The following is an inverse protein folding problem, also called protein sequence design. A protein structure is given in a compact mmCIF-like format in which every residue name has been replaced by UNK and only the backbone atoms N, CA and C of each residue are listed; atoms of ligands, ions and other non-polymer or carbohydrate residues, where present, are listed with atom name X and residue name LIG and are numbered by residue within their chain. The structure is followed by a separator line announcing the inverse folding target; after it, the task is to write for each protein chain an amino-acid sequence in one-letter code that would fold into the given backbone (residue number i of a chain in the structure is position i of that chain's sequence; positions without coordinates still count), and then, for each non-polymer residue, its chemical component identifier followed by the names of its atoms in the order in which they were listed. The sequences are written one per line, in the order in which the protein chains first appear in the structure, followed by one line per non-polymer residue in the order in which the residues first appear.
data_IF_866792362574
#
_entry.id   IF_866792362574
#
_cell.length_a   1.000
_cell.length_b   1.000
_cell.length_c   1.000
_cell.angle_alpha   90.00
_cell.angle_beta   90.00
_cell.angle_gamma   90.00
#
_symmetry.space_group_name_H-M   'P 1'
#
loop_
_entity.id
_entity.type
_entity.pdbx_description
1 polymer ?
#
# COMPACT_ATOMS: atom_id res chain seq x y z
N UNK A 1 -9.22 -8.19 -8.28
CA UNK A 1 -9.44 -7.78 -7.00
C UNK A 1 -9.13 -6.02 -7.49
N UNK A 2 -8.75 -4.60 -6.82
CA UNK A 2 -8.82 -3.57 -7.14
C UNK A 2 -8.33 -3.11 -5.90
N UNK A 3 -6.72 -2.97 -6.06
CA UNK A 3 -6.48 -2.18 -5.01
C UNK A 3 -6.11 -0.48 -5.26
N UNK A 4 -6.39 0.24 -4.10
CA UNK A 4 -5.69 1.79 -3.91
C UNK A 4 -4.31 2.11 -3.03
N UNK A 5 -3.76 2.20 -3.16
CA UNK A 5 -2.49 2.45 -1.97
C UNK A 5 -2.26 4.00 -1.76
N UNK A 6 -2.77 4.55 -0.54
CA UNK A 6 -2.36 6.08 -0.43
C UNK A 6 -1.48 6.76 0.22
N UNK A 7 -0.67 7.57 0.40
CA UNK A 7 0.28 8.15 0.91
C UNK A 7 0.31 9.59 1.03
N UNK A 8 0.58 9.77 1.98
CA UNK A 8 0.60 11.73 2.61
C UNK A 8 2.14 11.64 2.58
N UNK A 9 2.54 12.93 2.26
CA UNK A 9 3.53 13.32 2.47
C UNK A 9 3.75 13.23 4.01
N UNK A 10 5.22 13.25 4.83
CA UNK A 10 5.38 12.93 6.52
C UNK A 10 4.88 14.61 6.95
N UNK A 11 5.24 15.86 6.07
CA UNK A 11 5.24 16.68 6.93
C UNK A 11 3.20 17.31 6.51
N UNK A 12 2.57 16.51 6.21
CA UNK A 12 1.14 16.44 5.82
C UNK A 12 -0.14 16.18 6.99
N UNK A 13 0.81 15.59 7.97
CA UNK A 13 0.58 15.58 9.52
C UNK A 13 1.43 16.11 10.00
N UNK A 14 2.19 17.28 10.29
CA UNK A 14 2.23 18.49 11.13
C UNK A 14 1.66 18.42 12.70
N UNK A 15 2.01 18.68 13.78
CA UNK A 15 1.38 17.74 14.82
C UNK A 15 -0.08 18.77 15.26
N UNK A 16 -1.06 18.86 14.14
CA UNK A 16 -1.95 19.34 14.47
C UNK A 16 -3.26 18.10 14.10
N UNK A 17 -3.83 17.25 15.30
CA UNK A 17 -4.41 16.44 14.83
C UNK A 17 -5.95 17.10 13.86
N UNK A 18 -6.77 16.31 12.85
CA UNK A 18 -7.74 16.68 12.25
C UNK A 18 -8.87 16.64 13.25
N UNK A 19 -8.70 18.05 13.49
CA UNK A 19 -10.92 17.95 13.92
C UNK A 19 -11.56 17.63 13.21
N UNK A 20 -12.30 16.11 13.61
CA UNK A 20 -13.28 15.52 12.81
C UNK A 20 -14.65 15.76 13.87
N UNK A 21 -16.17 15.65 13.67
CA UNK A 21 -17.17 16.15 14.23
C UNK A 21 -17.18 15.47 15.41
N UNK A 22 -16.81 14.88 16.68
CA UNK A 22 -17.26 14.35 17.36
C UNK A 22 -18.71 13.61 17.69
N UNK A 23 -19.06 12.34 17.61
CA UNK A 23 -20.51 12.29 17.88
C UNK A 23 -20.74 11.89 18.79
N UNK A 24 -20.39 12.99 20.15
CA UNK A 24 -20.86 12.71 21.35
C UNK A 24 -20.92 14.48 21.33
N UNK A 25 -20.38 15.41 20.78
CA UNK A 25 -20.67 16.85 20.99
C UNK A 25 -19.68 17.64 21.65
N UNK A 26 -18.85 17.27 21.70
CA UNK A 26 -17.38 17.76 22.35
C UNK A 26 -16.38 18.01 21.37
N UNK A 27 -16.46 19.52 21.36
CA UNK A 27 -15.98 20.72 20.59
C UNK A 27 -14.37 19.88 20.04
N UNK A 28 -13.18 19.49 21.13
CA UNK A 28 -12.01 19.21 20.92
C UNK A 28 -11.19 17.84 21.14
N UNK A 29 -11.91 17.20 20.56
CA UNK A 29 -11.12 15.36 20.57
C UNK A 29 -10.45 15.71 18.91
N UNK A 30 -9.01 15.97 18.96
CA UNK A 30 -8.01 15.90 18.54
C UNK A 30 -7.69 14.28 18.20
N UNK A 31 -7.96 14.27 16.88
CA UNK A 31 -7.73 12.64 16.50
C UNK A 31 -6.94 12.43 15.84
N UNK A 32 -5.43 11.55 16.06
CA UNK A 32 -4.73 11.66 15.05
C UNK A 32 -4.91 11.56 13.62
N UNK A 33 -4.14 12.17 13.03
CA UNK A 33 -4.16 12.36 11.47
C UNK A 33 -4.52 10.37 11.34
N UNK A 34 -3.07 9.84 11.23
CA UNK A 34 -3.16 8.46 10.68
C UNK A 34 -5.42 7.39 10.97
N UNK A 35 -5.35 7.66 12.01
CA UNK A 35 -7.02 7.45 12.93
C UNK A 35 -7.79 8.01 12.02
N UNK A 36 -7.87 9.36 12.07
CA UNK A 36 -8.61 9.98 11.31
C UNK A 36 -9.04 9.59 9.46
N UNK A 37 -7.65 9.68 8.80
CA UNK A 37 -7.59 9.01 7.12
C UNK A 37 -8.45 7.52 7.36
N UNK A 38 -8.12 6.90 8.42
CA UNK A 38 -8.75 5.69 8.74
C UNK A 38 -10.04 5.41 8.44
N UNK A 39 -10.68 6.12 9.32
CA UNK A 39 -12.39 6.56 9.57
C UNK A 39 -13.04 7.00 8.27
N UNK A 40 -11.85 8.28 7.37
CA UNK A 40 -12.64 8.54 5.84
C UNK A 40 -12.57 7.51 5.10
N UNK A 41 -11.14 6.60 4.79
CA UNK A 41 -10.98 5.69 4.24
C UNK A 41 -11.97 4.57 3.81
N UNK A 42 -13.27 4.64 5.32
CA UNK A 42 -13.86 3.13 5.64
C UNK A 42 -15.34 3.54 4.65
N UNK A 43 -15.69 4.89 4.68
CA UNK A 43 -16.84 5.49 3.61
C UNK A 43 -16.37 4.80 2.27
N UNK A 44 -15.55 4.64 1.92
CA UNK A 44 -15.11 3.64 0.15
C UNK A 44 -15.57 2.02 0.03
N UNK A 45 -14.93 1.54 1.50
CA UNK A 45 -14.90 0.18 1.83
C UNK A 45 -14.67 -0.20 2.66
N UNK A 46 -15.49 -0.99 3.26
CA UNK A 46 -14.96 -1.91 4.20
C UNK A 46 -13.73 -2.41 4.65
N UNK A 47 -12.87 -2.51 3.71
CA UNK A 47 -11.45 -3.21 3.81
C UNK A 47 -10.59 -2.23 3.19
N UNK A 48 -9.92 -1.67 4.84
CA UNK A 48 -8.96 -0.39 5.00
C UNK A 48 -8.24 -0.96 5.62
N UNK A 49 -6.61 -1.02 5.32
CA UNK A 49 -5.67 -0.78 6.21
C UNK A 49 -4.31 -0.57 6.00
N UNK A 50 -3.22 -0.80 7.20
CA UNK A 50 -2.73 0.30 7.08
C UNK A 50 -1.64 -0.66 7.29
N UNK A 51 -0.67 -0.31 6.12
CA UNK A 51 0.68 -1.03 5.66
C UNK A 51 1.66 -0.21 5.41
N UNK A 52 2.50 -0.76 6.74
CA UNK A 52 3.30 0.45 6.43
C UNK A 52 3.28 1.92 6.32
N UNK A 53 3.95 2.69 5.61
CA UNK A 53 3.59 3.71 5.34
C UNK A 53 2.46 4.30 4.43
N UNK A 54 1.88 3.37 3.87
CA UNK A 54 1.09 3.74 3.21
C UNK A 54 -1.01 2.91 3.91
N UNK A 55 -2.17 3.88 3.31
CA UNK A 55 -3.47 3.38 3.52
C UNK A 55 -3.87 2.67 2.27
N UNK A 56 -4.10 1.25 2.72
CA UNK A 56 -4.46 0.59 1.30
C UNK A 56 -6.11 -0.33 1.31
N UNK A 57 -6.37 -0.10 0.30
CA UNK A 57 -8.40 -0.10 0.47
C UNK A 57 -7.99 -0.83 -1.17
N UNK A 58 -9.27 -2.30 -0.11
CA UNK A 58 -9.68 -3.23 -1.44
C UNK A 58 -11.08 -2.76 -1.92
N UNK A 59 -11.06 -2.18 -3.10
CA UNK A 59 -12.60 -1.92 -3.80
C UNK A 59 -13.27 -2.15 -4.65
N UNK A 60 -12.72 -3.69 -5.12
CA UNK A 60 -13.61 -4.47 -5.98
C UNK A 60 -14.95 -4.75 -5.55
N UNK A 61 -14.90 -5.04 -4.33
CA UNK A 61 -16.83 -4.90 -4.10
C UNK A 61 -17.50 -3.62 -3.94
N UNK A 62 -16.73 -2.83 -3.72
CA UNK A 62 -17.49 -1.31 -3.49
C UNK A 62 -17.93 -0.51 -5.09
N UNK A 63 -16.95 -0.96 -6.29
CA UNK A 63 -16.99 -0.58 -7.29
C UNK A 63 -18.36 0.07 -7.97
N UNK A 64 -18.86 -0.88 -7.36
CA UNK A 64 -20.61 -0.72 -8.53
C UNK A 64 -21.63 0.52 -7.74
N UNK A 65 -21.26 0.54 -6.08
CA UNK A 65 -21.55 1.85 -4.91
C UNK A 65 -20.88 3.17 -5.87
N UNK A 66 -20.34 3.48 -6.09
CA UNK A 66 -19.10 4.55 -6.45
C UNK A 66 -18.85 4.67 -8.44
N UNK A 67 -20.50 3.96 -8.94
CA UNK A 67 -20.35 4.25 -10.56
C UNK A 67 -18.96 4.15 -11.31
N UNK A 68 -18.32 2.89 -10.57
CA UNK A 68 -17.00 2.65 -11.33
C UNK A 68 -15.74 2.65 -10.82
N UNK A 69 -14.42 2.88 -10.92
CA UNK A 69 -13.48 2.93 -10.71
C UNK A 69 -13.30 4.60 -10.95
N UNK A 70 -13.03 5.03 -12.11
CA UNK A 70 -12.49 6.67 -12.50
C UNK A 70 -13.67 7.37 -11.61
N UNK A 71 -15.04 6.88 -10.96
CA UNK A 71 -16.15 8.27 -10.04
C UNK A 71 -15.74 7.70 -8.92
N UNK A 72 -15.21 6.83 -8.29
CA UNK A 72 -14.61 6.38 -6.93
C UNK A 72 -13.46 7.06 -7.22
N UNK A 73 -11.65 6.79 -8.40
CA UNK A 73 -11.04 7.63 -7.64
C UNK A 73 -11.43 9.21 -7.48
N UNK A 74 -11.86 9.98 -8.55
CA UNK A 74 -12.54 11.14 -8.50
C UNK A 74 -12.92 11.38 -6.84
N UNK A 75 -13.83 10.77 -6.33
CA UNK A 75 -14.28 11.15 -5.22
C UNK A 75 -13.05 11.05 -3.83
N UNK A 76 -12.58 9.83 -3.85
CA UNK A 76 -11.28 9.70 -3.10
C UNK A 76 -10.48 11.27 -2.96
N UNK A 77 -9.99 11.83 -4.86
CA UNK A 77 -9.50 12.78 -4.63
C UNK A 77 -9.96 14.14 -3.64
N UNK A 78 -11.15 14.42 -4.09
CA UNK A 78 -12.20 15.15 -4.15
C UNK A 78 -12.44 15.47 -2.17
N UNK A 79 -12.75 14.07 -2.14
CA UNK A 79 -13.25 13.93 0.04
C UNK A 79 -11.61 14.31 0.51
N UNK A 80 -10.49 14.02 -0.08
CA UNK A 80 -9.13 13.95 0.74
C UNK A 80 -9.61 15.09 1.81
N UNK A 81 -9.33 14.51 2.92
CA UNK A 81 -9.41 15.28 4.33
C UNK A 81 -8.25 16.36 4.66
N UNK A 82 -7.32 15.56 4.27
CA UNK A 82 -5.76 16.23 4.43
C UNK A 82 -5.69 17.60 3.09
N UNK A 83 -4.98 18.33 3.73
CA UNK A 83 -4.85 19.74 3.09
C UNK A 83 -3.40 19.72 1.88
N UNK A 84 -3.13 18.50 2.09
CA UNK A 84 -1.71 17.91 1.38
C UNK A 84 -2.28 17.14 0.35
N UNK A 85 -1.20 17.13 -1.14
CA UNK A 85 -1.49 16.77 -1.75
C UNK A 85 -1.03 14.70 -1.88
N UNK A 86 -2.11 14.13 -1.88
CA UNK A 86 -2.18 12.66 -1.58
C UNK A 86 -1.37 11.81 -2.62
N UNK A 87 -0.14 10.84 -2.69
CA UNK A 87 0.11 10.03 -3.67
C UNK A 87 -0.18 9.04 -3.54
N UNK A 88 -1.11 8.35 -4.82
CA UNK A 88 -1.75 7.22 -5.18
C UNK A 88 -1.30 6.26 -6.05
N UNK A 89 -1.40 5.00 -5.95
CA UNK A 89 -0.93 4.07 -6.84
C UNK A 89 -2.54 2.74 -6.89
N UNK A 90 -2.84 2.31 -8.34
CA UNK A 90 -3.80 1.17 -8.42
C UNK A 90 -2.98 0.07 -8.73
N UNK A 91 -3.24 -1.25 -8.48
CA UNK A 91 -3.23 -2.55 -9.32
C UNK A 91 -3.92 -3.92 -8.56
N UNK A 92 -3.80 -4.88 -8.96
CA UNK A 92 -4.54 -5.63 -8.75
C UNK A 92 -4.21 -6.44 -8.00
N UNK A 93 -3.04 -6.07 -7.30
CA UNK A 93 -2.82 -6.43 -5.85
C UNK A 93 -1.95 -5.33 -5.32
N UNK A 94 -2.52 -5.53 -3.99
CA UNK A 94 -2.38 -4.70 -3.23
C UNK A 94 -0.69 -4.22 -2.82
N UNK A 95 -0.11 -5.38 -2.05
CA UNK A 95 1.45 -4.91 -2.58
C UNK A 95 1.79 -4.57 -3.39
N UNK A 96 1.29 -4.89 -4.71
CA UNK A 96 1.98 -4.14 -6.40
C UNK A 96 1.72 -2.85 -5.78
N UNK A 97 0.49 -2.73 -5.72
CA UNK A 97 0.39 -1.33 -5.70
C UNK A 97 1.25 -0.36 -4.23
N UNK A 98 1.40 -0.59 -3.01
CA UNK A 98 2.68 -0.35 -2.53
C UNK A 98 3.50 0.01 -2.98
N UNK A 99 4.10 -1.03 -3.66
CA UNK A 99 5.51 -1.21 -4.24
C UNK A 99 5.29 0.30 -5.27
N UNK A 100 4.51 0.49 -6.26
CA UNK A 100 4.50 1.16 -7.20
C UNK A 100 3.88 2.87 -6.28
N UNK A 101 3.40 2.80 -5.65
CA UNK A 101 2.93 4.08 -4.55
C UNK A 101 4.40 4.58 -3.92
N UNK A 102 5.59 3.17 -3.85
CA UNK A 102 6.91 3.83 -2.96
C UNK A 102 7.34 4.44 -4.07
N UNK A 103 7.16 3.79 -5.69
CA UNK A 103 8.03 4.55 -6.59
C UNK A 103 7.66 5.95 -7.01
N UNK A 104 6.60 5.81 -6.90
CA UNK A 104 5.83 7.44 -7.38
C UNK A 104 6.52 8.44 -6.43
N UNK A 105 6.19 8.14 -5.28
CA UNK A 105 6.60 9.00 -4.24
C UNK A 105 8.15 8.94 -3.94
N UNK A 106 8.98 8.45 -4.49
CA UNK A 106 10.68 8.48 -4.71
C UNK A 106 10.97 9.04 -6.47
N UNK A 107 9.73 9.22 -6.89
CA UNK A 107 10.08 10.44 -8.58
C UNK A 107 10.64 8.91 -9.22
N UNK A 108 10.29 8.06 -9.19
CA UNK A 108 11.01 6.58 -9.96
C UNK A 108 10.43 6.65 -11.04
N UNK A 109 10.92 5.75 -12.03
CA UNK A 109 10.22 5.20 -13.72
C UNK A 109 9.28 3.99 -13.10
N UNK A 110 8.04 3.83 -13.32
CA UNK A 110 7.46 3.07 -13.38
C UNK A 110 7.66 1.65 -13.94
N UNK A 111 7.77 0.59 -13.87
CA UNK A 111 7.78 -0.32 -14.14
C UNK A 111 7.06 -1.28 -15.07
N UNK A 112 7.03 -1.34 -16.52
CA UNK A 112 5.79 -1.91 -17.07
C UNK A 112 5.19 -3.68 -16.95
N UNK A 113 6.57 -3.85 -16.87
CA UNK A 113 6.44 -5.77 -16.45
C UNK A 113 6.46 -5.74 -14.78
N UNK A 114 5.19 -6.15 -14.37
CA UNK A 114 5.37 -6.34 -13.05
C UNK A 114 4.19 -7.62 -12.79
N UNK A 115 5.03 -8.35 -11.46
CA UNK A 115 5.82 -7.74 -10.27
C UNK A 115 6.87 -7.94 -10.55
N UNK A 116 7.66 -8.70 -11.93
CA UNK A 116 8.81 -8.84 -12.25
C UNK A 116 9.86 -7.69 -12.11
N UNK A 117 9.91 -6.90 -12.71
CA UNK A 117 10.58 -5.69 -12.97
C UNK A 117 10.64 -5.13 -11.31
N UNK A 118 9.78 -5.16 -10.58
CA UNK A 118 9.93 -4.06 -9.27
C UNK A 118 11.09 -3.95 -8.97
N UNK A 119 11.89 -3.28 -8.45
CA UNK A 119 12.84 -3.29 -7.14
C UNK A 119 12.71 -3.48 -6.20
N UNK A 120 13.96 -4.41 -5.38
CA UNK A 120 13.72 -5.48 -4.24
C UNK A 120 13.57 -4.59 -3.36
N UNK A 121 13.76 -3.28 -3.07
CA UNK A 121 13.60 -2.13 -2.02
C UNK A 121 12.19 -1.42 -1.50
N UNK A 122 11.43 -2.07 -2.69
CA UNK A 122 9.53 -1.60 -2.59
C UNK A 122 9.21 -3.05 -1.72
N UNK A 123 10.14 -3.84 -1.89
CA UNK A 123 9.14 -5.35 -1.02
C UNK A 123 9.68 -5.24 0.55
N UNK A 124 8.54 -4.69 1.32
CA UNK A 124 8.68 -4.77 2.97
C UNK A 124 9.43 -5.94 3.33
N UNK A 125 9.28 -7.59 2.79
CA UNK A 125 9.52 -8.40 2.87
C UNK A 125 11.36 -9.03 3.05
N UNK A 126 11.62 -8.17 1.47
CA UNK A 126 13.18 -8.11 1.13
C UNK A 126 14.13 -7.14 2.36
N UNK A 127 13.29 -5.86 2.89
CA UNK A 127 13.78 -5.23 3.67
C UNK A 127 15.50 -5.24 4.13
N UNK A 128 15.13 -6.85 5.00
CA UNK A 128 16.11 -7.17 6.44
C UNK A 128 17.60 -7.93 5.34
N UNK A 129 17.12 -8.36 4.12
CA UNK A 129 17.86 -9.10 3.34
C UNK A 129 18.77 -7.81 2.16
N UNK A 130 18.04 -6.80 2.22
CA UNK A 130 18.70 -5.85 0.97
C UNK A 130 20.08 -6.07 0.25
N UNK A 131 20.72 -5.71 1.57
CA UNK A 131 22.13 -5.67 1.49
C UNK A 131 22.96 -7.28 0.91
N UNK A 132 22.24 -8.28 1.36
CA UNK A 132 22.79 -9.34 0.78
C UNK A 132 22.59 -9.85 -0.23
N UNK A 133 21.00 -9.42 -0.75
CA UNK A 133 20.73 -9.90 -1.93
C UNK A 133 21.32 -9.03 -2.91
N UNK A 134 21.71 -7.85 -2.87
CA UNK A 134 22.01 -6.60 -3.53
C UNK A 134 23.74 -7.10 -4.33
N UNK A 135 24.54 -8.05 -2.68
CA UNK A 135 25.88 -8.22 -3.12
C UNK A 135 25.76 -9.64 -4.07
N UNK A 136 24.62 -10.59 -3.70
CA UNK A 136 24.70 -11.55 -4.88
C UNK A 136 23.89 -11.03 -6.24
N UNK A 137 23.67 -9.56 -6.23
CA UNK A 137 23.37 -8.65 -7.91
C UNK A 137 22.31 -8.87 -8.38
N UNK A 138 21.13 -9.67 -7.46
CA UNK A 138 19.49 -9.57 -7.28
C UNK A 138 19.08 -8.10 -7.06
N UNK A 139 18.23 -7.63 -7.92
CA UNK A 139 17.84 -6.58 -7.84
C UNK A 139 16.21 -6.56 -7.93
N UNK A 140 15.71 -7.26 -8.44
CA UNK A 140 14.13 -7.33 -8.85
C UNK A 140 13.41 -8.32 -8.08
N UNK A 141 12.45 -8.21 -7.84
CA UNK A 141 11.33 -9.24 -7.33
C UNK A 141 11.45 -10.77 -8.06
N UNK A 142 11.62 -10.52 -9.40
CA UNK A 142 11.31 -11.78 -10.35
C UNK A 142 12.89 -12.56 -10.29
N UNK A 143 13.97 -11.35 -10.34
CA UNK A 143 14.86 -12.45 -10.14
C UNK A 143 15.00 -13.29 -8.39
N UNK A 144 14.75 -12.55 -7.78
CA UNK A 144 14.48 -13.76 -6.35
C UNK A 144 13.61 -14.97 -6.28
N UNK A 145 12.56 -14.27 -6.99
CA UNK A 145 11.05 -14.71 -6.84
C UNK A 145 11.61 -16.26 -8.48
N UNK A 146 12.49 -16.20 -8.97
CA UNK A 146 13.49 -17.54 -9.94
C UNK A 146 14.07 -18.30 -8.85
N UNK A 147 14.47 -17.72 -7.59
CA UNK A 147 15.19 -18.99 -7.10
C UNK A 147 14.49 -19.66 -6.96
N UNK A 148 15.55 -20.94 -6.47
CA UNK A 148 14.83 -22.57 -5.97
C UNK A 148 14.32 -22.04 -4.54
N UNK A 149 12.72 -22.85 -4.67
CA UNK A 149 11.84 -22.34 -3.27
C UNK A 149 12.46 -23.12 -2.05
N UNK A 150 13.68 -24.06 -1.86
CA UNK A 150 14.19 -24.64 -0.43
C UNK A 150 15.21 -23.91 0.02
N UNK A 151 16.04 -23.70 -1.23
CA UNK A 151 17.77 -23.00 -0.44
C UNK A 151 16.91 -20.98 -0.23
N UNK A 152 16.17 -20.83 -0.85
CA UNK A 152 15.73 -19.29 -0.61
C UNK A 152 15.08 -19.25 0.99
N UNK A 153 13.79 -20.36 0.97
CA UNK A 153 13.32 -20.31 2.00
C UNK A 153 14.52 -20.14 3.47
N UNK A 154 15.73 -21.20 3.32
CA UNK A 154 16.37 -21.54 4.40
C UNK A 154 17.54 -20.24 4.16
N UNK A 155 17.51 -19.42 3.32
CA UNK A 155 18.94 -18.93 3.81
C UNK A 155 17.62 -17.09 3.76
N UNK A 156 17.04 -16.59 3.32
CA UNK A 156 15.81 -15.80 3.79
C UNK A 156 14.91 -15.40 4.34
N UNK A 157 14.44 -16.69 4.72
CA UNK A 157 13.25 -16.84 5.84
C UNK A 157 11.84 -17.10 4.74
N UNK A 158 10.68 -17.89 5.52
CA UNK A 158 9.30 -18.12 4.63
C UNK A 158 8.40 -17.19 4.23
N UNK A 159 8.85 -15.25 4.83
CA UNK A 159 8.13 -14.22 4.75
C UNK A 159 8.36 -13.86 3.24
N UNK A 160 9.82 -13.68 3.02
CA UNK A 160 9.68 -12.88 1.65
C UNK A 160 9.63 -13.92 0.52
N UNK A 161 9.49 -15.35 1.13
CA UNK A 161 8.95 -16.03 -0.68
C UNK A 161 7.21 -15.86 -0.10
N UNK A 162 6.75 -16.25 0.90
CA UNK A 162 5.51 -15.84 0.67
C UNK A 162 4.95 -14.27 0.32
N UNK A 163 5.62 -13.53 0.32
CA UNK A 163 5.33 -12.20 0.14
C UNK A 163 5.47 -11.67 -1.89
N UNK A 164 6.41 -12.63 -2.07
CA UNK A 164 6.65 -12.99 -3.51
C UNK A 164 5.51 -13.99 -4.08
N UNK A 165 5.32 -15.31 -3.52
CA UNK A 165 3.94 -15.79 -3.84
C UNK A 165 2.44 -14.74 -3.99
N UNK A 166 2.24 -14.07 -3.16
CA UNK A 166 1.10 -13.46 -3.42
C UNK A 166 1.23 -12.34 -4.09
N UNK A 167 1.92 -11.72 -4.93
CA UNK A 167 2.90 -10.53 -5.23
C UNK A 167 2.70 -11.35 -6.96
N UNK A 168 2.59 -13.02 -6.89
CA UNK A 168 2.30 -13.55 -8.69
C UNK A 168 0.87 -14.39 -8.48
N UNK A 169 0.06 -13.85 -7.21
CA UNK A 169 -1.34 -14.52 -7.04
C UNK A 169 -1.28 -16.26 -6.87
N UNK A 170 -0.11 -16.64 -6.65
CA UNK A 170 -0.10 -18.00 -5.86
C UNK A 170 -0.78 -18.08 -4.13
N UNK A 171 -0.19 -17.05 -3.57
CA UNK A 171 -1.23 -17.53 -2.33
C UNK A 171 -1.80 -16.03 -2.39
N UNK A 172 -3.30 -15.98 -1.35
CA UNK A 172 -4.22 -15.08 -1.09
C UNK A 172 -3.74 -14.04 -0.65
N UNK A 173 -4.26 -12.59 -0.79
CA UNK A 173 -3.84 -11.54 0.23
C UNK A 173 -4.23 -11.04 1.40
N UNK A 174 -3.89 -11.14 2.50
CA UNK A 174 -4.60 -10.72 3.89
C UNK A 174 -3.79 -9.16 4.52
N UNK A 175 -4.89 -8.60 5.14
CA UNK A 175 -4.32 -7.85 5.89
C UNK A 175 -5.38 -7.35 6.97
N UNK A 176 -4.39 -6.72 8.38
CA UNK A 176 -5.21 -6.70 9.25
C UNK A 176 -6.36 -5.28 8.99
N UNK A 177 -7.53 -5.50 8.81
CA UNK A 177 -8.35 -4.56 8.36
C UNK A 177 -8.50 -3.27 9.34
N UNK A 178 -8.91 -2.54 9.63
CA UNK A 178 -9.84 -1.46 10.69
C UNK A 178 -10.71 -1.66 10.98
#
# INVERSE_FOLDING_TARGET
MHWIALQWPPDAGGAAGMALPASDGSPDAVVPMREALGWWALQFTPHVAWVDEALLLEVSGSLRLWDGRAALQRRIIESNPAPAHVHQAQEAIGMIAIAMLRLRVQGQPLPADRPAALPLATLTAARPHLALLSRLGLRTWGEVHALPRAPMVRRFGPELRRALDIAWGLMPESYPWL
#
